data_IF_992704377191
#
_entry.id   IF_992704377191
#
_cell.length_a   1.000
_cell.length_b   1.000
_cell.length_c   1.000
_cell.angle_alpha   90.00
_cell.angle_beta   90.00
_cell.angle_gamma   90.00
#
_symmetry.space_group_name_H-M   'P 1'
#
loop_
_entity.id
_entity.type
_entity.pdbx_description
1 polymer ?
#
# COMPACT_ATOMS: atom_id res chain seq x y z
N UNK A 1 11.46 -19.34 -2.67
CA UNK A 1 10.07 -18.30 -3.48
C UNK A 1 10.80 -17.65 -4.68
N UNK A 2 10.63 -17.42 -5.91
CA UNK A 2 11.58 -16.77 -6.79
C UNK A 2 11.51 -15.39 -6.12
N UNK A 3 12.26 -14.54 -6.39
CA UNK A 3 11.98 -13.11 -6.45
C UNK A 3 12.29 -11.74 -7.42
N UNK A 4 11.45 -11.14 -7.51
CA UNK A 4 11.99 -10.40 -8.68
C UNK A 4 12.03 -8.58 -8.24
N UNK A 5 12.60 -7.73 -8.88
CA UNK A 5 12.93 -6.14 -9.05
C UNK A 5 11.69 -5.49 -9.13
N UNK A 6 10.94 -4.72 -8.24
CA UNK A 6 9.94 -4.08 -8.06
C UNK A 6 9.82 -2.69 -9.11
N UNK A 7 10.12 -2.45 -10.29
CA UNK A 7 10.67 -1.37 -10.92
C UNK A 7 11.85 -1.06 -10.73
N UNK A 8 12.17 0.05 -10.31
CA UNK A 8 13.25 1.08 -9.87
C UNK A 8 13.47 0.85 -8.40
N UNK A 9 12.24 0.27 -7.79
CA UNK A 9 12.19 0.51 -6.11
C UNK A 9 13.14 -0.24 -5.40
N UNK A 10 14.60 -1.30 -5.91
CA UNK A 10 15.20 -2.11 -5.39
C UNK A 10 14.91 -2.86 -4.07
N UNK A 11 13.14 -2.86 -4.02
CA UNK A 11 12.23 -4.04 -3.24
C UNK A 11 12.63 -5.11 -4.20
N UNK A 12 13.31 -6.52 -3.71
CA UNK A 12 13.00 -7.40 -4.06
C UNK A 12 11.62 -8.59 -3.39
N UNK A 13 10.91 -8.40 -4.16
CA UNK A 13 9.74 -9.05 -4.20
C UNK A 13 9.22 -10.15 -4.67
N UNK A 14 8.57 -11.22 -3.98
CA UNK A 14 7.60 -12.60 -4.45
C UNK A 14 7.23 -12.48 -5.78
N UNK A 15 7.27 -13.66 -6.68
CA UNK A 15 6.34 -13.45 -7.27
C UNK A 15 5.20 -13.25 -7.27
N UNK A 16 4.55 -13.73 -6.06
CA UNK A 16 3.61 -13.92 -5.69
C UNK A 16 3.26 -12.84 -4.98
N UNK A 17 2.12 -12.05 -4.99
CA UNK A 17 2.52 -10.73 -3.86
C UNK A 17 0.85 -11.82 -2.68
N UNK A 18 0.50 -11.02 -1.85
CA UNK A 18 -0.59 -11.68 -0.88
C UNK A 18 -1.55 -10.24 -0.48
N UNK A 19 -2.67 -10.84 -1.51
CA UNK A 19 -3.45 -9.95 -1.48
C UNK A 19 -4.60 -9.98 -0.46
N UNK A 20 -4.66 -8.67 -0.10
CA UNK A 20 -4.88 -8.07 1.48
C UNK A 20 -6.91 -8.61 1.87
N UNK A 21 -7.54 -8.60 0.48
CA UNK A 21 -9.17 -8.12 -0.17
C UNK A 21 -9.58 -9.22 0.81
N UNK A 22 -9.07 -10.76 0.85
CA UNK A 22 -9.80 -11.82 1.24
C UNK A 22 -9.76 -11.89 2.83
N UNK A 23 -8.79 -11.35 3.43
CA UNK A 23 -8.72 -10.97 4.91
C UNK A 23 -9.53 -10.73 5.48
N UNK A 24 -10.70 -9.87 4.68
CA UNK A 24 -11.89 -9.17 5.36
C UNK A 24 -13.03 -10.36 5.57
N UNK A 25 -12.78 -11.90 5.19
CA UNK A 25 -13.13 -12.62 5.40
C UNK A 25 -13.13 -13.76 6.05
N UNK A 26 -12.21 -13.47 7.39
CA UNK A 26 -11.87 -14.41 8.36
C UNK A 26 -11.24 -13.14 9.29
N UNK A 27 -11.32 -14.28 10.74
CA UNK A 27 -11.51 -13.27 11.88
C UNK A 27 -10.03 -13.07 12.16
N UNK A 28 -9.20 -12.32 12.83
CA UNK A 28 -8.28 -11.89 13.55
C UNK A 28 -7.01 -13.00 13.57
N UNK A 29 -7.58 -13.68 14.05
CA UNK A 29 -6.41 -15.12 15.00
C UNK A 29 -6.53 -15.43 13.17
N UNK A 30 -6.95 -16.02 12.39
CA UNK A 30 -6.78 -16.77 11.28
C UNK A 30 -5.88 -15.83 10.30
N UNK A 31 -6.29 -14.74 10.73
CA UNK A 31 -5.49 -13.74 9.50
C UNK A 31 -4.08 -14.08 9.99
N UNK A 32 -3.51 -14.01 11.18
CA UNK A 32 -2.12 -13.63 11.70
C UNK A 32 -1.38 -15.08 10.96
N UNK A 33 -2.67 -16.56 11.22
CA UNK A 33 -2.18 -17.89 10.86
C UNK A 33 -2.00 -18.14 9.22
N UNK A 34 -2.48 -17.18 8.17
CA UNK A 34 -2.44 -17.11 7.03
C UNK A 34 -1.49 -16.26 6.70
N UNK A 35 -1.19 -15.50 7.11
CA UNK A 35 -0.04 -14.28 7.06
C UNK A 35 1.62 -14.81 7.24
N UNK A 36 1.17 -15.57 8.67
CA UNK A 36 2.76 -16.84 8.84
C UNK A 36 2.44 -18.35 7.71
N UNK A 37 1.72 -18.51 7.38
CA UNK A 37 2.26 -19.23 6.37
C UNK A 37 2.25 -18.53 5.08
N UNK A 38 1.97 -17.74 4.62
CA UNK A 38 2.34 -16.77 3.41
C UNK A 38 4.31 -16.46 3.97
N UNK A 39 4.01 -16.34 4.75
CA UNK A 39 5.75 -15.96 5.14
C UNK A 39 6.51 -17.25 4.91
N UNK A 40 6.45 -18.54 5.36
CA UNK A 40 6.41 -19.66 5.39
C UNK A 40 7.08 -20.08 3.98
N UNK A 41 5.67 -19.81 3.22
CA UNK A 41 6.30 -20.24 1.60
C UNK A 41 7.11 -19.38 0.59
N UNK A 42 7.49 -18.23 1.74
CA UNK A 42 8.66 -17.06 1.04
C UNK A 42 7.79 -16.02 0.51
N UNK A 43 6.60 -15.59 0.57
CA UNK A 43 6.25 -14.41 0.45
C UNK A 43 6.61 -13.44 0.99
N UNK A 44 7.08 -12.07 0.59
CA UNK A 44 7.31 -11.17 1.52
C UNK A 44 6.44 -10.02 1.13
N UNK A 45 5.53 -9.55 -0.15
CA UNK A 45 5.18 -8.85 -0.61
C UNK A 45 3.55 -8.89 -0.19
N UNK A 46 2.94 -8.05 0.75
CA UNK A 46 1.42 -7.60 0.81
C UNK A 46 0.95 -6.41 0.54
N UNK A 47 0.00 -7.06 -0.62
CA UNK A 47 -1.10 -5.34 -1.06
C UNK A 47 -2.48 -5.49 -0.24
N UNK A 48 -2.44 -3.96 0.71
CA UNK A 48 -4.15 -3.74 0.95
C UNK A 48 -4.35 -2.64 0.41
N UNK A 49 -5.72 -2.41 1.24
CA UNK A 49 -6.24 -0.67 0.90
C UNK A 49 -6.99 -0.28 2.05
N UNK A 50 -7.26 1.31 2.37
CA UNK A 50 -8.05 1.14 3.22
C UNK A 50 -9.59 1.05 2.88
N UNK A 51 -9.82 1.04 1.75
CA UNK A 51 -11.05 0.55 1.66
C UNK A 51 -11.35 -1.13 1.82
N UNK A 52 -10.05 -1.97 2.14
CA UNK A 52 -10.45 -3.32 2.75
C UNK A 52 -10.94 -3.66 4.05
N UNK A 53 -11.70 -2.95 4.28
CA UNK A 53 -12.17 -2.63 5.50
C UNK A 53 -11.20 -2.69 6.72
N UNK A 54 -11.28 -4.36 7.70
CA UNK A 54 -10.51 -4.86 8.27
C UNK A 54 -8.75 -5.04 8.34
N UNK A 55 -8.81 -5.10 6.57
CA UNK A 55 -7.28 -5.35 6.39
C UNK A 55 -6.37 -4.92 6.57
N UNK A 56 -5.98 -3.90 7.13
CA UNK A 56 -4.60 -3.00 7.08
C UNK A 56 -4.74 -3.26 9.00
N UNK A 57 -5.87 -3.34 9.96
CA UNK A 57 -5.84 -3.58 11.18
C UNK A 57 -5.16 -4.88 11.23
N UNK A 58 -5.92 -6.09 10.97
CA UNK A 58 -5.48 -7.76 10.74
C UNK A 58 -3.97 -8.04 10.75
N UNK A 59 -3.67 -7.48 8.73
CA UNK A 59 -2.27 -7.11 8.78
C UNK A 59 -1.42 -6.84 9.91
N UNK A 60 -1.53 -5.65 10.25
CA UNK A 60 -0.92 -4.95 11.66
C UNK A 60 -0.67 -5.68 12.97
N UNK A 61 -1.79 -6.23 13.37
CA UNK A 61 -1.57 -7.34 14.26
C UNK A 61 -0.52 -8.34 14.24
N UNK A 62 -1.08 -9.31 12.52
CA UNK A 62 -0.15 -10.28 12.34
C UNK A 62 1.49 -9.64 12.18
N UNK A 63 2.11 -8.38 11.63
CA UNK A 63 2.94 -8.05 11.86
C UNK A 63 3.76 -7.92 12.86
N UNK A 64 3.37 -7.54 13.86
CA UNK A 64 3.59 -7.51 15.49
C UNK A 64 4.00 -8.71 15.93
N UNK A 65 3.34 -9.68 15.19
CA UNK A 65 3.39 -11.28 16.19
C UNK A 65 4.91 -11.66 15.17
N UNK A 66 4.74 -11.95 13.97
CA UNK A 66 5.66 -12.28 12.77
C UNK A 66 6.79 -11.38 12.09
N UNK A 67 6.79 -10.17 12.56
CA UNK A 67 7.93 -9.27 12.34
C UNK A 67 7.79 -8.83 11.11
N UNK A 68 7.80 -7.61 11.09
CA UNK A 68 7.54 -5.94 10.15
C UNK A 68 8.54 -6.59 8.64
N UNK A 69 9.67 -6.27 9.32
CA UNK A 69 10.55 -6.60 8.47
C UNK A 69 10.52 -7.69 7.38
N UNK A 70 9.68 -9.10 7.66
CA UNK A 70 10.05 -9.92 6.78
C UNK A 70 8.98 -9.59 5.72
N UNK A 71 7.84 -8.51 5.35
CA UNK A 71 7.33 -8.00 4.22
C UNK A 71 7.83 -6.91 3.66
N UNK A 72 7.67 -6.33 2.86
CA UNK A 72 6.65 -4.76 1.94
C UNK A 72 5.94 -5.37 1.74
N UNK A 73 5.03 -3.86 2.24
CA UNK A 73 3.68 -3.90 2.62
C UNK A 73 3.52 -2.81 1.29
N UNK A 74 2.16 -2.73 0.71
CA UNK A 74 1.96 -2.01 0.10
C UNK A 74 0.12 -1.78 0.24
N UNK A 75 -0.24 -0.22 0.42
CA UNK A 75 -1.77 0.33 0.79
C UNK A 75 -1.97 1.15 -0.36
N UNK A 76 -3.33 1.64 -0.16
CA UNK A 76 -4.04 2.71 -1.06
C UNK A 76 -5.36 3.03 -0.38
N UNK A 77 -5.20 4.42 -0.59
CA UNK A 77 -6.61 5.07 -0.53
C UNK A 77 -6.77 5.96 -1.61
N UNK A 78 -8.01 6.31 -1.44
CA UNK A 78 -9.26 6.34 -2.65
C UNK A 78 -9.11 8.29 -1.68
N UNK A 79 -7.96 8.77 -2.48
CA UNK A 79 -7.66 10.22 -1.31
C UNK A 79 -7.04 11.11 -2.72
N UNK A 80 -7.51 12.09 -3.45
CA UNK A 80 -6.90 13.00 -4.68
C UNK A 80 -6.21 13.95 -4.16
N UNK A 81 -6.80 14.60 -3.14
CA UNK A 81 -6.56 16.40 -2.51
C UNK A 81 -5.06 16.11 -1.33
N UNK A 82 -4.61 16.94 -1.32
CA UNK A 82 -3.11 16.82 -0.10
C UNK A 82 -3.91 16.81 1.15
N UNK A 83 -4.72 17.02 1.80
CA UNK A 83 -5.37 16.78 2.75
C UNK A 83 -5.70 15.49 3.48
N UNK A 84 -7.01 15.51 2.48
CA UNK A 84 -7.21 14.01 2.50
C UNK A 84 -6.16 12.57 2.60
N UNK A 85 -5.28 13.10 1.37
CA UNK A 85 -3.63 12.23 1.20
C UNK A 85 -3.00 12.32 2.25
N UNK A 86 -2.65 13.21 3.18
CA UNK A 86 -2.10 13.26 4.30
C UNK A 86 -3.04 12.27 5.29
N UNK A 87 -3.96 12.78 5.54
CA UNK A 87 -4.84 11.98 6.99
C UNK A 87 -4.78 10.59 6.38
N UNK A 88 -4.54 10.21 4.92
CA UNK A 88 -5.06 8.28 4.93
C UNK A 88 -3.20 8.30 4.85
N UNK A 89 -2.46 8.40 4.87
CA UNK A 89 -1.10 7.93 5.41
C UNK A 89 -1.14 7.97 6.71
N UNK A 90 -1.12 8.59 7.63
CA UNK A 90 -1.31 9.03 9.11
C UNK A 90 -2.23 7.68 9.63
N UNK A 91 -3.29 7.67 8.72
CA UNK A 91 -4.20 6.84 9.21
C UNK A 91 -4.08 5.45 8.98
N UNK A 92 -3.50 4.86 7.73
CA UNK A 92 -2.77 3.55 7.50
C UNK A 92 -1.34 3.02 8.60
N UNK A 93 -0.97 4.11 8.60
CA UNK A 93 0.48 4.00 9.51
C UNK A 93 0.26 3.53 10.98
N UNK A 94 -0.92 4.53 11.50
CA UNK A 94 -1.85 4.15 12.71
C UNK A 94 -2.27 3.04 13.04
N UNK A 95 -3.14 2.22 11.89
CA UNK A 95 -4.04 1.25 12.26
C UNK A 95 -3.06 -0.10 11.87
N UNK A 96 -2.29 0.40 11.09
CA UNK A 96 -1.30 -1.12 10.88
C UNK A 96 -0.09 -1.01 12.04
N UNK A 97 -0.32 -0.13 12.83
CA UNK A 97 0.78 0.29 14.01
C UNK A 97 2.37 0.00 13.57
N UNK A 98 2.68 0.58 12.67
CA UNK A 98 3.99 0.22 12.01
C UNK A 98 4.40 1.99 11.51
N UNK A 99 5.67 1.91 11.59
CA UNK A 99 6.65 3.31 11.42
C UNK A 99 6.66 3.23 9.86
N UNK A 100 6.81 2.57 9.44
CA UNK A 100 6.78 3.48 7.54
C UNK A 100 6.15 2.10 6.34
N UNK A 101 5.96 2.34 5.35
CA UNK A 101 5.07 1.63 4.50
C UNK A 101 5.64 1.87 3.48
N UNK A 102 6.24 0.61 2.83
CA UNK A 102 6.89 0.47 1.24
C UNK A 102 6.60 1.24 0.21
N UNK A 103 5.23 0.99 0.05
CA UNK A 103 4.53 1.78 -0.85
C UNK A 103 3.26 2.01 -0.67
N UNK A 104 3.03 3.14 -1.10
CA UNK A 104 1.52 3.63 -1.15
C UNK A 104 0.89 4.36 -2.03
N UNK A 105 0.18 3.96 -2.46
CA UNK A 105 -0.67 4.08 -3.81
C UNK A 105 -2.13 5.42 -3.79
N UNK A 106 -2.00 5.73 -4.74
CA UNK A 106 -3.48 6.49 -5.67
C UNK A 106 -4.21 5.41 -5.51
N UNK A 107 -5.52 5.29 -5.16
CA UNK A 107 -6.37 4.15 -5.53
C UNK A 107 -7.69 4.47 -6.36
N UNK A 108 -7.19 3.51 -7.03
CA UNK A 108 -8.67 3.49 -8.56
C UNK A 108 -9.04 5.16 -8.87
N UNK A 109 -7.74 5.81 -9.29
CA UNK A 109 -7.82 6.73 -10.77
C UNK A 109 -8.20 6.59 -12.20
N UNK A 110 -9.55 6.51 -11.97
CA UNK A 110 -10.44 6.42 -13.29
C UNK A 110 -11.00 7.49 -14.01
N UNK A 111 -10.88 9.03 -13.68
CA UNK A 111 -11.27 10.03 -14.77
C UNK A 111 -10.03 10.72 -14.65
N UNK A 112 -10.14 11.81 -15.76
CA UNK A 112 -9.08 12.73 -15.99
C UNK A 112 -8.81 13.68 -14.86
N UNK A 113 -10.08 13.96 -14.42
CA UNK A 113 -10.55 15.17 -13.32
C UNK A 113 -9.38 14.66 -12.18
N UNK A 114 -9.66 13.45 -11.70
CA UNK A 114 -9.23 12.69 -10.49
C UNK A 114 -7.48 12.97 -10.88
N UNK A 115 -6.90 12.20 -11.84
CA UNK A 115 -5.50 12.51 -12.26
C UNK A 115 -5.03 13.96 -11.73
N UNK A 116 -5.96 14.62 -12.35
CA UNK A 116 -5.21 16.15 -12.72
C UNK A 116 -5.46 16.75 -11.47
N UNK A 117 -6.60 16.22 -10.41
CA UNK A 117 -6.78 16.24 -8.95
C UNK A 117 -5.19 16.09 -8.14
N UNK A 118 -4.88 14.72 -8.38
CA UNK A 118 -3.65 14.51 -7.69
C UNK A 118 -2.44 14.69 -8.41
N UNK A 119 -2.48 15.68 -9.35
CA UNK A 119 -1.56 16.14 -9.47
C UNK A 119 -0.91 17.39 -9.74
N UNK A 120 -1.58 18.71 -9.02
CA UNK A 120 -2.20 19.64 -8.82
C UNK A 120 -1.72 19.75 -7.68
N UNK A 121 -1.22 21.46 -7.76
CA UNK A 121 -0.14 21.90 -6.60
C UNK A 121 -0.90 21.52 -5.02
N UNK A 122 -1.67 21.26 -4.91
CA UNK A 122 -2.35 20.80 -3.84
C UNK A 122 -3.37 19.08 -3.82
N UNK A 123 -2.25 18.51 -4.72
CA UNK A 123 -3.21 16.82 -5.18
C UNK A 123 -2.10 16.08 -3.88
N UNK A 124 -2.86 14.79 -4.04
CA UNK A 124 -2.46 13.78 -3.21
C UNK A 124 -0.84 14.14 -3.20
N UNK A 125 0.06 14.03 -4.79
CA UNK A 125 1.26 13.70 -5.29
C UNK A 125 1.90 14.24 -3.96
N UNK A 126 1.53 15.68 -3.65
CA UNK A 126 2.44 16.14 -2.80
C UNK A 126 2.68 15.35 -1.50
N UNK A 127 1.18 14.95 -1.07
CA UNK A 127 1.05 14.74 0.31
C UNK A 127 2.45 13.51 0.23
N UNK A 128 2.47 13.02 -0.94
CA UNK A 128 2.97 11.52 -0.98
C UNK A 128 4.57 11.94 -0.73
N UNK A 129 4.99 12.84 -1.46
CA UNK A 129 6.50 13.44 -1.62
C UNK A 129 6.49 13.63 -0.52
N UNK A 130 5.98 14.63 0.52
CA UNK A 130 6.05 14.88 1.91
C UNK A 130 6.15 13.46 2.99
N UNK A 131 5.46 12.84 2.27
CA UNK A 131 5.40 11.50 3.85
C UNK A 131 6.67 10.69 3.18
N UNK A 132 7.05 10.92 2.11
CA UNK A 132 8.36 10.03 1.53
C UNK A 132 9.67 10.79 2.37
N UNK A 133 9.87 11.87 1.64
CA UNK A 133 11.11 12.93 2.80
C UNK A 133 10.69 12.79 4.31
N UNK A 134 10.17 12.87 4.74
CA UNK A 134 9.77 12.49 6.13
C UNK A 134 9.97 10.61 6.70
N UNK A 135 9.99 10.09 5.24
CA UNK A 135 10.53 8.76 5.45
C UNK A 135 9.66 7.43 5.64
N UNK A 136 8.14 7.67 5.98
CA UNK A 136 6.90 7.41 6.44
C UNK A 136 6.35 6.55 5.52
N UNK A 137 6.44 6.81 4.14
CA UNK A 137 6.51 6.15 3.00
C UNK A 137 7.93 5.62 2.18
N UNK A 138 8.33 4.50 1.51
CA UNK A 138 9.74 4.44 1.06
C UNK A 138 8.77 4.61 -0.58
N UNK A 139 8.00 4.42 -1.31
CA UNK A 139 7.52 4.30 -2.40
C UNK A 139 5.93 4.97 -3.19
N UNK A 140 5.84 5.76 -3.84
CA UNK A 140 4.91 5.87 -4.72
C UNK A 140 4.49 6.15 -5.26
N UNK A 141 2.51 5.25 -5.53
CA UNK A 141 2.27 4.35 -7.17
C UNK A 141 0.86 5.12 -6.84
N UNK A 142 0.25 4.60 -8.04
CA UNK A 142 -0.91 4.48 -8.11
C UNK A 142 -1.68 3.30 -9.30
N UNK A 143 -3.19 2.98 -8.83
CA UNK A 143 -3.64 2.31 -9.45
C UNK A 143 -4.93 2.54 -10.18
N UNK A 144 -5.45 1.92 -11.16
CA UNK A 144 -6.74 2.06 -11.95
C UNK A 144 -7.10 1.14 -13.02
N UNK A 145 -7.84 1.17 -13.80
CA UNK A 145 -8.56 0.60 -14.99
C UNK A 145 -8.64 1.33 -16.56
N UNK A 146 -8.10 2.33 -15.98
CA UNK A 146 -8.20 2.71 -17.64
C UNK A 146 -6.58 3.55 -17.87
N UNK A 147 -5.97 2.67 -18.91
CA UNK A 147 -4.86 2.51 -19.58
C UNK A 147 -4.09 4.33 -19.64
N UNK A 148 -4.89 4.70 -20.79
CA UNK A 148 -4.45 6.09 -20.66
C UNK A 148 -4.27 7.59 -19.61
N UNK A 149 -5.09 7.35 -18.73
CA UNK A 149 -4.94 7.67 -17.77
C UNK A 149 -3.76 7.17 -16.70
N UNK A 150 -3.12 6.37 -16.75
CA UNK A 150 -2.00 5.23 -15.69
C UNK A 150 -1.10 6.14 -16.55
N UNK A 151 -1.06 5.92 -17.92
CA UNK A 151 0.21 6.09 -18.49
C UNK A 151 1.01 7.77 -18.24
N UNK A 152 0.30 8.67 -18.05
CA UNK A 152 0.05 9.78 -17.76
C UNK A 152 0.90 10.21 -16.44
N UNK A 153 0.84 9.00 -15.50
CA UNK A 153 1.66 8.79 -14.17
C UNK A 153 2.92 8.52 -14.25
N UNK A 154 3.46 8.12 -15.52
CA UNK A 154 4.64 7.17 -15.36
C UNK A 154 5.93 8.44 -15.98
N UNK A 155 6.87 8.76 -14.99
CA UNK A 155 7.74 9.29 -15.20
C UNK A 155 8.89 8.59 -16.34
#
# INVERSE_FOLDING_TARGET
MKKVLLGKTGMEVSVIGFGGIPIQRVGQEEAIKIIAEAKNRGINFIDTAQAYTVSEEYIGNALKEIGRENFYIATKAMSYDYESMKKAVEKSLSTMQVDYIDLFQVHNVSKQEQFDSVVSENGALKALAEAKEKGLIKHIGITGHIREILMQAIE
#
